data_IF_456037215203
#
_entry.id   IF_456037215203
#
_cell.length_a   1.000
_cell.length_b   1.000
_cell.length_c   1.000
_cell.angle_alpha   90.00
_cell.angle_beta   90.00
_cell.angle_gamma   90.00
#
_symmetry.space_group_name_H-M   'P 1'
#
loop_
_entity.id
_entity.type
_entity.pdbx_description
1 polymer ?
#
# COMPACT_ATOMS: atom_id res chain seq x y z
N UNK A 1 -12.69 -12.84 13.69
CA UNK A 1 -12.04 -11.28 13.76
C UNK A 1 -11.00 -12.01 13.40
N UNK A 2 -9.93 -12.72 13.81
CA UNK A 2 -8.68 -13.55 12.99
C UNK A 2 -8.03 -13.90 11.66
N UNK A 3 -9.46 -14.55 11.13
CA UNK A 3 -10.01 -15.10 9.36
C UNK A 3 -10.31 -13.70 8.86
N UNK A 4 -11.19 -12.20 9.31
CA UNK A 4 -11.24 -11.34 8.58
C UNK A 4 -10.38 -10.30 8.81
N UNK A 5 -9.23 -10.25 9.50
CA UNK A 5 -8.10 -9.47 9.08
C UNK A 5 -7.08 -10.52 8.61
N UNK A 6 -7.17 -11.32 8.78
CA UNK A 6 -6.19 -12.30 7.45
C UNK A 6 -6.26 -12.44 6.25
N UNK A 7 -7.45 -12.94 5.99
CA UNK A 7 -8.34 -12.33 4.45
C UNK A 7 -8.01 -10.83 4.19
N UNK A 8 -7.54 -10.13 4.78
CA UNK A 8 -7.44 -8.63 4.91
C UNK A 8 -5.85 -8.51 4.64
N UNK A 9 -5.35 -9.00 4.70
CA UNK A 9 -3.30 -9.14 4.97
C UNK A 9 -3.06 -9.96 3.54
N UNK A 10 -3.67 -10.92 2.79
CA UNK A 10 -3.06 -11.48 2.02
C UNK A 10 -3.61 -11.13 0.15
N UNK A 11 -3.84 -9.78 0.26
CA UNK A 11 -4.09 -9.44 -0.96
C UNK A 11 -2.85 -8.91 -1.64
N UNK A 12 -2.02 -9.18 -3.03
CA UNK A 12 -1.33 -8.58 -3.79
C UNK A 12 -1.73 -7.23 -4.18
N UNK A 13 -0.84 -6.61 -4.15
CA UNK A 13 -1.04 -5.36 -4.80
C UNK A 13 -1.67 -5.56 -6.38
N UNK A 14 -2.58 -4.71 -6.51
CA UNK A 14 -2.72 -4.82 -8.02
C UNK A 14 -2.02 -4.25 -8.88
N UNK A 15 -1.28 -3.09 -9.01
CA UNK A 15 -0.04 -3.21 -9.96
C UNK A 15 0.82 -4.18 -10.10
N UNK A 16 0.82 -4.89 -9.76
CA UNK A 16 2.44 -6.29 -9.35
C UNK A 16 1.18 -7.56 -10.57
N UNK A 17 0.64 -7.26 -10.60
CA UNK A 17 -0.86 -8.02 -11.39
C UNK A 17 -0.72 -7.34 -12.74
N UNK A 18 -0.54 -5.67 -12.73
CA UNK A 18 -0.46 -5.87 -13.87
C UNK A 18 1.19 -5.95 -14.76
N UNK A 19 2.20 -6.34 -14.30
CA UNK A 19 3.47 -6.03 -14.01
C UNK A 19 3.72 -7.86 -14.81
N UNK A 20 2.66 -8.53 -14.02
CA UNK A 20 3.01 -10.22 -14.16
C UNK A 20 2.14 -10.28 -15.31
N UNK A 21 0.64 -9.38 -15.76
CA UNK A 21 0.35 -9.74 -16.89
C UNK A 21 1.24 -9.39 -18.28
N UNK A 22 1.91 -7.88 -17.97
CA UNK A 22 2.72 -7.82 -19.08
C UNK A 22 3.79 -8.60 -19.43
N UNK A 23 4.31 -9.35 -18.45
CA UNK A 23 5.66 -10.35 -18.61
C UNK A 23 5.23 -11.64 -19.25
N UNK A 24 3.65 -11.64 -19.13
CA UNK A 24 2.98 -12.53 -19.80
C UNK A 24 3.00 -12.78 -21.23
N UNK A 25 2.73 -11.55 -21.75
CA UNK A 25 2.36 -11.58 -23.12
C UNK A 25 4.21 -11.19 -23.63
N UNK A 26 4.86 -10.51 -22.87
CA UNK A 26 6.17 -10.13 -23.47
C UNK A 26 7.52 -11.22 -24.10
N UNK A 27 7.24 -11.82 -22.59
CA UNK A 27 8.35 -13.08 -23.10
C UNK A 27 7.94 -13.81 -24.11
N UNK A 28 6.59 -14.31 -24.40
CA UNK A 28 6.82 -15.18 -25.60
C UNK A 28 6.71 -14.48 -26.59
N UNK A 29 6.33 -13.12 -26.66
CA UNK A 29 6.97 -12.12 -28.08
C UNK A 29 8.08 -12.03 -28.66
N UNK A 30 8.95 -11.36 -27.18
CA UNK A 30 10.58 -11.66 -27.61
C UNK A 30 11.01 -13.07 -28.00
N UNK A 31 10.58 -14.00 -27.84
CA UNK A 31 10.92 -16.03 -28.15
C UNK A 31 10.21 -15.78 -29.70
N UNK A 32 9.35 -15.72 -30.23
CA UNK A 32 9.11 -15.28 -31.28
C UNK A 32 9.98 -14.65 -32.36
N UNK A 33 10.27 -13.31 -31.94
CA UNK A 33 10.75 -12.42 -32.71
C UNK A 33 12.21 -12.86 -32.67
N UNK A 34 12.59 -13.03 -31.50
CA UNK A 34 14.19 -13.83 -31.44
C UNK A 34 14.40 -15.52 -32.79
N UNK A 35 13.48 -15.99 -32.79
CA UNK A 35 13.27 -17.22 -33.51
C UNK A 35 13.09 -16.58 -34.82
N UNK A 36 12.20 -15.57 -35.59
CA UNK A 36 11.74 -15.01 -36.52
C UNK A 36 13.33 -14.68 -37.43
N UNK A 37 13.87 -13.89 -36.02
CA UNK A 37 14.89 -13.30 -36.66
C UNK A 37 16.57 -14.05 -37.25
N UNK A 38 16.21 -15.46 -36.02
CA UNK A 38 17.16 -16.40 -36.30
C UNK A 38 16.69 -17.11 -37.76
N UNK A 39 15.48 -17.67 -38.22
CA UNK A 39 15.25 -17.79 -38.87
C UNK A 39 15.27 -17.22 -40.12
N UNK A 40 15.00 -15.49 -40.50
CA UNK A 40 15.48 -14.87 -41.61
C UNK A 40 16.83 -15.05 -42.09
N UNK A 41 17.87 -14.61 -40.88
CA UNK A 41 19.30 -14.63 -41.32
C UNK A 41 19.96 -16.04 -41.14
N UNK A 42 19.17 -17.09 -41.36
CA UNK A 42 19.16 -18.56 -41.66
C UNK A 42 19.04 -18.55 -43.27
N UNK A 43 17.87 -18.08 -43.47
CA UNK A 43 17.31 -17.86 -45.11
C UNK A 43 17.83 -17.63 -45.70
N UNK A 44 18.41 -16.01 -45.13
CA UNK A 44 18.50 -14.81 -46.26
C UNK A 44 20.52 -15.51 -46.40
N UNK A 45 21.14 -16.00 -45.54
CA UNK A 45 22.28 -16.53 -45.78
C UNK A 45 22.46 -17.49 -46.83
N UNK A 46 21.34 -18.51 -46.88
CA UNK A 46 21.13 -20.24 -47.58
C UNK A 46 21.17 -19.68 -49.20
N UNK A 47 19.78 -18.65 -49.27
CA UNK A 47 19.85 -18.15 -50.37
C UNK A 47 20.76 -17.44 -51.32
N UNK A 48 21.78 -17.01 -50.19
CA UNK A 48 22.80 -15.75 -50.76
C UNK A 48 22.59 -14.99 -51.58
N UNK A 49 21.11 -14.20 -51.11
CA UNK A 49 21.14 -12.85 -51.47
C UNK A 49 21.80 -11.66 -50.70
N UNK A 50 22.29 -12.14 -49.44
CA UNK A 50 23.21 -11.48 -49.15
C UNK A 50 24.39 -11.70 -48.91
N UNK A 51 25.54 -11.12 -49.34
CA UNK A 51 26.87 -11.70 -49.44
C UNK A 51 27.48 -10.93 -47.93
N UNK A 52 28.10 -11.32 -47.13
CA UNK A 52 28.68 -10.89 -45.96
C UNK A 52 30.33 -10.82 -46.40
N UNK A 53 30.31 -9.73 -47.17
CA UNK A 53 31.98 -9.82 -47.79
C UNK A 53 32.91 -8.60 -47.06
N UNK A 54 32.38 -7.82 -45.95
CA UNK A 54 33.13 -6.82 -45.09
C UNK A 54 32.89 -6.63 -43.85
N UNK A 55 32.68 -7.95 -42.89
CA UNK A 55 32.76 -7.94 -41.66
C UNK A 55 33.25 -9.12 -41.37
N UNK A 56 34.32 -9.99 -42.13
CA UNK A 56 34.90 -10.83 -41.64
C UNK A 56 36.52 -10.72 -41.56
N UNK A 57 36.91 -10.19 -40.27
CA UNK A 57 38.05 -10.23 -39.45
C UNK A 57 38.35 -11.26 -38.08
N UNK A 58 37.26 -12.60 -38.26
CA UNK A 58 37.79 -13.17 -37.53
C UNK A 58 36.74 -14.80 -37.73
N UNK A 59 37.99 -15.68 -38.33
CA UNK A 59 37.59 -16.85 -38.51
C UNK A 59 36.31 -17.57 -38.17
N UNK A 60 36.25 -18.07 -39.80
CA UNK A 60 35.55 -19.44 -40.03
C UNK A 60 34.06 -19.13 -39.09
N UNK A 61 33.18 -18.32 -39.57
CA UNK A 61 31.47 -18.59 -38.84
C UNK A 61 30.50 -19.35 -40.18
N UNK A 62 30.42 -20.31 -39.13
CA UNK A 62 29.22 -20.96 -40.45
C UNK A 62 27.89 -20.18 -40.15
N UNK A 63 27.19 -20.10 -41.27
CA UNK A 63 25.80 -19.80 -41.61
C UNK A 63 24.73 -19.57 -40.18
N UNK A 64 25.19 -21.02 -39.54
CA UNK A 64 24.20 -21.64 -38.50
C UNK A 64 24.87 -20.28 -37.33
N UNK A 65 26.04 -20.35 -36.56
CA UNK A 65 26.99 -19.39 -35.77
C UNK A 65 26.38 -18.08 -35.94
N UNK A 66 26.56 -17.33 -37.28
CA UNK A 66 25.84 -15.78 -37.38
C UNK A 66 24.51 -16.14 -37.07
N UNK A 67 23.59 -16.40 -37.59
CA UNK A 67 22.12 -16.37 -37.30
C UNK A 67 22.10 -16.52 -35.87
N UNK A 68 22.68 -17.42 -35.20
CA UNK A 68 22.22 -17.87 -33.63
C UNK A 68 22.86 -16.50 -32.93
N UNK A 69 24.13 -16.12 -33.09
CA UNK A 69 24.40 -14.57 -32.62
C UNK A 69 23.89 -13.44 -32.37
N UNK A 70 23.03 -13.23 -33.73
CA UNK A 70 22.08 -12.35 -33.92
C UNK A 70 20.67 -12.45 -33.38
N UNK A 71 20.12 -13.94 -32.90
CA UNK A 71 18.86 -13.74 -32.42
C UNK A 71 19.32 -14.12 -30.81
N UNK A 72 20.60 -14.22 -30.34
CA UNK A 72 20.62 -14.02 -28.69
C UNK A 72 20.75 -12.26 -28.75
N UNK A 73 21.45 -11.72 -29.41
CA UNK A 73 21.44 -10.11 -29.67
C UNK A 73 19.97 -9.47 -29.57
N UNK A 74 19.28 -9.80 -30.31
CA UNK A 74 17.81 -9.29 -29.86
C UNK A 74 17.01 -9.98 -28.23
N UNK A 75 17.40 -11.04 -27.99
CA UNK A 75 17.05 -11.79 -26.81
C UNK A 75 17.52 -11.15 -25.42
N UNK A 76 18.66 -10.32 -25.67
CA UNK A 76 19.62 -9.92 -24.80
C UNK A 76 19.20 -8.61 -24.69
N UNK A 77 18.88 -7.68 -25.94
CA UNK A 77 18.55 -6.26 -25.83
C UNK A 77 16.96 -6.03 -25.60
N UNK A 78 15.81 -7.13 -25.30
CA UNK A 78 15.33 -7.08 -25.18
C UNK A 78 14.72 -7.48 -23.74
N UNK A 79 15.76 -7.78 -22.72
CA UNK A 79 16.04 -7.82 -21.38
C UNK A 79 14.95 -7.07 -20.59
N UNK A 80 13.60 -7.32 -20.10
CA UNK A 80 12.69 -5.95 -19.82
C UNK A 80 13.54 -5.85 -17.90
N UNK A 81 14.55 -5.70 -17.89
CA UNK A 81 15.12 -5.77 -16.20
C UNK A 81 14.99 -4.84 -15.60
N UNK A 82 14.44 -3.37 -16.01
CA UNK A 82 13.48 -2.34 -15.35
C UNK A 82 12.36 -2.40 -15.26
N UNK A 83 11.38 -2.89 -16.22
CA UNK A 83 9.99 -3.28 -15.66
C UNK A 83 9.42 -3.99 -14.23
N UNK A 84 10.67 -5.07 -14.01
CA UNK A 84 10.79 -5.54 -12.72
C UNK A 84 10.72 -4.84 -11.52
N UNK A 85 11.78 -3.67 -11.61
CA UNK A 85 12.02 -3.23 -10.49
C UNK A 85 11.10 -1.89 -10.12
N UNK A 86 10.34 -1.46 -11.07
CA UNK A 86 10.10 -0.14 -11.46
C UNK A 86 8.82 -0.15 -9.96
N UNK A 87 7.97 -1.67 -9.58
CA UNK A 87 6.88 -1.74 -9.14
C UNK A 87 7.45 -0.87 -7.43
N UNK A 88 8.18 -1.94 -6.90
CA UNK A 88 9.00 -2.41 -5.96
C UNK A 88 9.53 -0.93 -5.30
N UNK A 89 10.83 -0.40 -6.22
CA UNK A 89 10.69 0.73 -5.94
C UNK A 89 10.12 1.88 -6.00
N UNK A 90 9.54 2.38 -6.88
CA UNK A 90 7.76 3.09 -6.28
C UNK A 90 7.14 3.07 -5.11
N UNK A 91 6.77 1.71 -4.54
CA UNK A 91 6.07 1.89 -3.40
C UNK A 91 7.40 1.91 -2.08
N UNK A 92 8.62 1.59 -2.33
CA UNK A 92 9.30 1.90 -0.97
C UNK A 92 9.76 3.52 -1.17
N UNK A 93 10.19 3.59 -2.51
CA UNK A 93 10.26 5.37 -2.07
C UNK A 93 9.19 6.08 -1.91
N UNK A 94 7.58 6.13 -2.55
CA UNK A 94 6.59 5.92 -1.53
C UNK A 94 6.01 6.51 -0.41
N UNK A 95 6.41 5.26 0.02
CA UNK A 95 5.83 4.80 1.66
C UNK A 95 7.56 5.75 2.64
N UNK A 96 8.28 5.86 1.66
CA UNK A 96 9.33 6.39 2.90
C UNK A 96 9.35 8.22 2.50
N UNK A 97 8.79 8.35 1.61
CA UNK A 97 8.08 9.64 1.44
C UNK A 97 6.89 10.20 2.64
N UNK A 98 5.84 9.02 2.53
CA UNK A 98 4.36 8.98 3.27
C UNK A 98 5.12 9.20 4.64
N UNK A 99 6.16 8.56 5.24
CA UNK A 99 6.84 8.45 6.39
C UNK A 99 7.52 9.72 6.82
N UNK A 100 8.24 10.45 6.53
CA UNK A 100 8.82 11.76 6.74
C UNK A 100 7.60 12.56 6.68
N UNK A 101 6.66 12.67 5.87
CA UNK A 101 5.44 13.35 6.52
C UNK A 101 4.01 12.94 7.56
N UNK A 102 4.88 11.97 8.59
CA UNK A 102 4.03 11.24 9.34
C UNK A 102 2.84 10.38 9.20
N UNK A 103 2.92 9.75 7.85
CA UNK A 103 1.76 8.72 7.03
C UNK A 103 2.40 7.37 7.50
N UNK A 104 2.17 6.46 8.05
CA UNK A 104 2.63 5.31 8.22
C UNK A 104 1.86 4.47 7.38
N UNK A 105 2.30 3.83 6.29
CA UNK A 105 1.54 3.11 4.76
C UNK A 105 1.97 2.01 5.24
N UNK A 106 1.72 0.82 5.47
CA UNK A 106 1.89 -0.28 5.44
C UNK A 106 1.56 -1.79 4.35
N UNK A 107 1.99 -1.42 3.69
CA UNK A 107 2.19 -2.38 2.41
C UNK A 107 2.39 -1.75 1.31
N UNK A 108 2.26 -2.51 -0.29
CA UNK A 108 2.11 -1.87 -1.61
C UNK A 108 0.52 -1.55 -1.75
N UNK A 109 -0.61 -2.01 -1.28
CA UNK A 109 -1.58 -2.44 -1.34
C UNK A 109 -2.18 -1.05 -0.95
N UNK A 110 -2.02 -0.63 0.06
CA UNK A 110 -2.45 0.32 0.96
C UNK A 110 -1.96 1.73 0.38
N UNK A 111 -1.16 1.73 -0.45
CA UNK A 111 -0.25 2.71 -1.14
C UNK A 111 -1.23 3.32 -2.52
N UNK A 112 -1.69 1.88 -2.82
CA UNK A 112 -2.47 1.68 -4.23
C UNK A 112 -3.79 2.47 -4.08
N UNK A 113 -4.33 1.71 -3.33
CA UNK A 113 -5.98 1.67 -2.56
C UNK A 113 -6.04 3.29 -2.35
N UNK A 114 -5.29 3.81 -1.78
CA UNK A 114 -5.25 5.29 -1.30
C UNK A 114 -5.34 6.21 -2.58
N UNK A 115 -4.67 5.95 -3.70
CA UNK A 115 -5.36 6.77 -4.84
C UNK A 115 -6.72 6.27 -5.13
N UNK A 116 -7.58 5.63 -4.69
CA UNK A 116 -8.76 5.41 -5.25
C UNK A 116 -10.12 5.61 -4.42
N UNK A 117 -9.64 6.11 -3.08
CA UNK A 117 -10.54 6.38 -2.05
C UNK A 117 -11.62 7.85 -2.84
N UNK A 118 -12.97 7.30 -2.57
CA UNK A 118 -13.78 8.49 -2.66
C UNK A 118 -14.14 9.65 -1.73
N UNK A 119 -14.02 8.31 -0.29
CA UNK A 119 -14.44 8.63 1.01
C UNK A 119 -14.30 8.19 1.91
N UNK A 120 -13.90 8.97 2.93
CA UNK A 120 -13.70 8.29 4.43
C UNK A 120 -14.36 8.69 5.04
N UNK A 121 -14.23 7.78 5.96
CA UNK A 121 -15.34 7.59 7.11
C UNK A 121 -14.68 7.53 8.34
N UNK A 122 -14.68 8.20 9.02
CA UNK A 122 -13.60 8.54 10.69
C UNK A 122 -14.41 7.86 11.43
N UNK A 123 -14.24 7.31 12.48
CA UNK A 123 -14.31 7.01 13.81
C UNK A 123 -14.23 8.35 14.66
N UNK A 124 -15.64 8.30 15.46
CA UNK A 124 -15.32 9.50 16.80
C UNK A 124 -14.44 9.28 17.58
N UNK A 125 -14.53 8.16 18.04
CA UNK A 125 -14.02 8.00 19.49
C UNK A 125 -12.47 7.63 19.42
N UNK A 126 -11.34 8.71 20.35
CA UNK A 126 -10.48 8.60 19.86
C UNK A 126 -9.46 8.48 18.12
N UNK A 127 -10.31 8.78 17.19
CA UNK A 127 -10.10 9.56 15.69
C UNK A 127 -9.95 11.07 15.79
N UNK A 128 -11.48 11.50 15.44
CA UNK A 128 -12.03 12.66 15.79
C UNK A 128 -11.45 13.14 17.12
N UNK A 129 -12.07 12.61 18.63
CA UNK A 129 -11.91 13.02 19.60
C UNK A 129 -10.31 12.46 20.10
N UNK A 130 -10.21 13.12 21.26
CA UNK A 130 -9.23 12.71 22.05
C UNK A 130 -9.18 11.12 23.19
N UNK A 131 -10.32 10.65 22.85
CA UNK A 131 -10.56 9.50 23.49
C UNK A 131 -10.69 9.47 24.78
N UNK A 132 -10.92 10.45 25.95
CA UNK A 132 -10.65 11.50 26.86
C UNK A 132 -12.06 11.62 27.11
N UNK A 133 -12.74 11.40 28.02
CA UNK A 133 -14.44 12.07 28.09
C UNK A 133 -13.67 13.22 29.02
N UNK A 134 -14.78 14.12 29.23
CA UNK A 134 -14.25 15.27 30.01
C UNK A 134 -16.15 16.06 30.20
N UNK A 135 -16.69 15.89 30.97
CA UNK A 135 -17.67 16.78 30.94
C UNK A 135 -17.97 18.32 30.88
N UNK A 136 -18.87 18.74 30.10
CA UNK A 136 -18.63 20.19 29.30
C UNK A 136 -20.04 20.98 31.00
N UNK A 137 -21.01 20.04 30.83
CA UNK A 137 -22.08 21.16 31.44
C UNK A 137 -23.02 19.74 32.50
N UNK A 138 -23.17 20.54 33.37
CA UNK A 138 -24.13 19.97 34.77
C UNK A 138 -25.34 20.87 34.65
N UNK A 139 -26.67 20.23 33.94
CA UNK A 139 -27.59 20.67 34.74
C UNK A 139 -28.47 19.99 35.76
N UNK A 140 -28.67 21.02 36.70
CA UNK A 140 -29.15 20.66 38.00
C UNK A 140 -31.07 20.78 38.07
N UNK A 141 -32.15 19.71 37.87
CA UNK A 141 -33.39 20.13 38.15
C UNK A 141 -33.63 19.70 39.12
N UNK A 142 -33.45 21.03 39.76
CA UNK A 142 -34.61 21.46 40.91
C UNK A 142 -36.12 21.17 40.87
N UNK A 143 -36.53 19.98 41.76
CA UNK A 143 -37.86 20.28 41.62
C UNK A 143 -38.32 20.90 43.05
N UNK A 144 -39.15 21.98 43.89
CA UNK A 144 -39.59 22.62 44.69
C UNK A 144 -38.99 22.22 46.41
N UNK A 145 -37.71 21.68 45.99
CA UNK A 145 -37.17 21.01 47.83
C UNK A 145 -35.30 21.79 47.29
N UNK A 146 -34.84 22.50 48.30
CA UNK A 146 -33.69 23.10 48.14
C UNK A 146 -32.36 22.07 48.13
N UNK A 147 -32.15 20.83 47.24
CA UNK A 147 -31.26 20.11 47.57
C UNK A 147 -29.57 20.39 47.24
N UNK A 148 -28.94 20.43 48.63
CA UNK A 148 -27.76 21.32 48.66
C UNK A 148 -26.66 20.37 47.58
N UNK A 149 -26.18 21.04 46.56
CA UNK A 149 -25.44 20.91 45.63
C UNK A 149 -24.02 19.70 45.86
N UNK A 150 -23.95 19.83 46.90
CA UNK A 150 -22.82 18.94 47.96
C UNK A 150 -23.24 17.38 47.82
N UNK A 151 -24.61 17.54 48.43
CA UNK A 151 -25.37 16.15 48.67
C UNK A 151 -25.48 15.02 46.87
N UNK A 152 -25.70 16.11 46.18
CA UNK A 152 -26.20 15.06 44.39
C UNK A 152 -24.79 14.83 44.32
N UNK A 153 -23.38 15.61 44.00
CA UNK A 153 -22.31 15.15 44.30
C UNK A 153 -21.55 14.28 44.72
N UNK A 154 -22.16 13.81 46.10
CA UNK A 154 -21.66 12.59 46.46
C UNK A 154 -22.62 10.99 45.88
N UNK A 155 -23.84 11.65 45.73
CA UNK A 155 -24.38 10.51 44.98
C UNK A 155 -23.95 10.33 43.51
N UNK A 156 -23.90 11.01 42.77
CA UNK A 156 -23.49 10.56 41.35
C UNK A 156 -21.80 10.29 41.06
N UNK A 157 -20.72 10.41 42.61
CA UNK A 157 -19.83 9.36 42.68
C UNK A 157 -19.90 8.06 42.80
N UNK A 158 -20.85 7.53 43.81
CA UNK A 158 -20.73 6.38 43.93
C UNK A 158 -21.46 5.19 43.08
N UNK A 159 -22.43 6.01 41.91
CA UNK A 159 -23.09 5.91 40.14
C UNK A 159 -21.97 5.60 39.26
N UNK A 160 -20.83 6.50 39.24
CA UNK A 160 -19.91 6.51 37.98
C UNK A 160 -18.76 5.25 38.71
N UNK A 161 -18.50 5.13 39.77
CA UNK A 161 -17.74 3.74 40.37
C UNK A 161 -18.21 2.48 39.73
N UNK A 162 -19.40 2.04 39.27
CA UNK A 162 -20.35 0.77 39.06
C UNK A 162 -19.98 0.85 37.60
N UNK A 163 -19.78 1.85 36.84
CA UNK A 163 -19.70 1.77 35.42
C UNK A 163 -18.52 1.37 34.50
N UNK A 164 -18.18 0.61 33.78
CA UNK A 164 -16.55 0.17 32.88
C UNK A 164 -16.68 1.09 31.69
N UNK A 165 -17.71 1.75 31.30
CA UNK A 165 -17.60 2.78 30.24
C UNK A 165 -16.71 3.91 29.87
N UNK A 166 -16.20 4.48 29.07
CA UNK A 166 -15.40 6.19 28.74
C UNK A 166 -15.67 7.02 30.18
N UNK A 167 -17.10 7.05 29.94
CA UNK A 167 -17.84 8.06 30.52
C UNK A 167 -17.54 8.09 32.40
N UNK A 168 -17.46 6.59 33.37
CA UNK A 168 -17.18 6.64 34.09
C UNK A 168 -16.12 6.72 34.65
N UNK A 169 -15.22 7.44 33.88
CA UNK A 169 -13.92 7.97 34.56
C UNK A 169 -13.62 9.25 34.57
N UNK A 170 -14.82 10.10 33.84
CA UNK A 170 -14.54 11.78 33.87
C UNK A 170 -15.70 12.02 34.92
N UNK A 171 -16.30 11.36 35.91
CA UNK A 171 -17.52 11.87 36.96
C UNK A 171 -16.82 12.14 38.07
N UNK A 172 -15.55 11.19 38.76
CA UNK A 172 -14.96 11.40 39.62
C UNK A 172 -13.70 12.70 39.50
N UNK A 173 -13.37 13.04 38.21
CA UNK A 173 -12.38 14.08 37.82
C UNK A 173 -13.23 15.56 38.03
N UNK A 174 -14.81 15.40 37.71
CA UNK A 174 -15.51 16.84 37.95
C UNK A 174 -15.31 16.88 39.21
N UNK A 175 -15.72 15.85 40.69
CA UNK A 175 -15.88 16.33 41.97
C UNK A 175 -14.08 17.50 42.30
N UNK A 176 -13.35 17.46 41.52
CA UNK A 176 -11.86 17.77 42.18
C UNK A 176 -12.06 19.07 41.80
N UNK A 177 -12.07 18.94 40.13
CA UNK A 177 -12.44 20.74 39.55
C UNK A 177 -12.80 21.28 39.65
N UNK A 178 -14.21 21.10 40.37
CA UNK A 178 -14.84 22.14 41.25
C UNK A 178 -14.86 22.49 42.74
N UNK A 179 -13.76 22.01 43.28
CA UNK A 179 -13.06 22.23 44.21
C UNK A 179 -12.43 23.44 44.57
N UNK A 180 -11.24 23.05 43.16
CA UNK A 180 -10.49 23.80 42.80
C UNK A 180 -10.78 25.87 42.64
N UNK A 181 -12.24 26.07 42.42
CA UNK A 181 -12.46 27.54 41.80
C UNK A 181 -13.08 28.08 43.08
N UNK A 182 -12.81 27.57 43.85
CA UNK A 182 -13.16 28.51 45.52
C UNK A 182 -12.08 28.76 46.33
#
# INVERSE_FOLDING_TARGET
IVGLVEAAQSQRAPVQELADKVSSVFVPAVLLMSLATFVLWLVLLSCGIVQLDEVSDSERHNNFTFSLMMAISVLVVACPCALGLAAPTAVMVGTGVGASQGVLIKGGHALEAAHQIEAVVLDKTGTITEGKPRVTDVEVLCGEGEVPLQGARQHLADVGVSTSGPLATSLPLLLLAGSAER
#
